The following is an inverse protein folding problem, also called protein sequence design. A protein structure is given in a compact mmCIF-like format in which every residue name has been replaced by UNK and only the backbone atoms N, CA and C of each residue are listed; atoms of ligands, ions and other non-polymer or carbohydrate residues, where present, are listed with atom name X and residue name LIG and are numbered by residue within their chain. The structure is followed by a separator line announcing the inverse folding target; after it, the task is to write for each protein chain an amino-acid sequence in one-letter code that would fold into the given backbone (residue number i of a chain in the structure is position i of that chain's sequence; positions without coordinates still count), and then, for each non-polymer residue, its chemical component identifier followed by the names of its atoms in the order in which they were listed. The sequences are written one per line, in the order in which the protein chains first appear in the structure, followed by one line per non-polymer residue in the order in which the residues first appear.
data_IF_883229834868
#
_entry.id   IF_883229834868
#
_cell.length_a   1.000
_cell.length_b   1.000
_cell.length_c   1.000
_cell.angle_alpha   90.00
_cell.angle_beta   90.00
_cell.angle_gamma   90.00
#
_symmetry.space_group_name_H-M   'P 1'
#
loop_
_entity.id
_entity.type
_entity.pdbx_description
1 polymer ?
#
# COMPACT_ATOMS: atom_id res chain seq x y z
N UNK A 1 -58.10 45.26 18.81
CA UNK A 1 -57.07 45.01 17.43
C UNK A 1 -57.25 43.49 17.57
N UNK A 2 -57.29 42.98 16.52
CA UNK A 2 -56.78 41.08 16.47
C UNK A 2 -55.39 41.20 16.03
N UNK A 3 -54.80 40.31 17.37
CA UNK A 3 -53.21 40.59 16.96
C UNK A 3 -53.25 38.84 16.47
N UNK A 4 -53.31 38.60 15.28
CA UNK A 4 -53.00 37.15 14.00
C UNK A 4 -51.15 36.61 14.87
N UNK A 5 -51.29 35.75 15.83
CA UNK A 5 -49.87 35.29 15.80
C UNK A 5 -49.44 33.92 15.00
N UNK A 6 -48.75 34.57 13.36
CA UNK A 6 -48.54 33.35 12.47
C UNK A 6 -47.33 32.77 13.04
N UNK A 7 -47.46 31.48 13.54
CA UNK A 7 -46.22 30.68 13.70
C UNK A 7 -45.81 29.72 12.90
N UNK A 8 -44.82 30.64 12.15
CA UNK A 8 -44.11 29.75 10.99
C UNK A 8 -43.27 28.76 11.92
N UNK A 9 -44.06 27.73 11.33
CA UNK A 9 -43.63 25.79 11.81
C UNK A 9 -42.12 25.82 10.90
N UNK A 10 -40.77 26.29 11.67
CA UNK A 10 -39.58 25.74 11.04
C UNK A 10 -39.45 24.40 11.42
N UNK A 11 -39.99 23.46 10.83
CA UNK A 11 -39.53 22.05 10.52
C UNK A 11 -38.26 21.86 10.29
N UNK A 12 -37.42 21.66 11.47
CA UNK A 12 -36.13 20.95 11.06
C UNK A 12 -35.82 19.81 10.57
N UNK A 13 -35.55 20.12 8.90
CA UNK A 13 -35.43 19.01 8.35
C UNK A 13 -34.11 18.72 8.39
N UNK A 14 -34.03 17.75 9.45
CA UNK A 14 -32.72 16.69 9.35
C UNK A 14 -32.45 15.58 8.90
N UNK A 15 -31.90 16.47 7.67
CA UNK A 15 -31.04 15.41 6.44
C UNK A 15 -29.90 14.85 7.11
N UNK A 16 -30.18 13.86 8.24
CA UNK A 16 -29.18 13.13 8.30
C UNK A 16 -29.25 11.71 7.62
N UNK A 17 -28.40 11.80 6.46
CA UNK A 17 -27.88 10.45 6.22
C UNK A 17 -27.28 9.72 6.66
N UNK A 18 -27.85 8.43 7.66
CA UNK A 18 -27.61 7.50 8.46
C UNK A 18 -26.26 6.82 7.63
N UNK A 19 -24.99 7.01 7.72
CA UNK A 19 -23.97 6.26 6.81
C UNK A 19 -24.81 4.66 7.65
N UNK A 20 -24.86 3.94 6.86
CA UNK A 20 -24.85 2.66 6.75
C UNK A 20 -23.66 1.83 6.73
N UNK A 21 -23.29 1.71 8.24
CA UNK A 21 -22.13 0.82 8.84
C UNK A 21 -22.34 -0.55 8.32
N UNK A 22 -22.08 -0.85 6.95
CA UNK A 22 -22.51 -2.76 6.93
C UNK A 22 -21.24 -3.23 6.95
N UNK A 23 -21.72 -3.97 8.29
CA UNK A 23 -21.05 -5.22 9.03
C UNK A 23 -20.94 -6.37 7.91
N UNK A 24 -19.52 -6.18 7.47
CA UNK A 24 -18.99 -7.25 6.53
C UNK A 24 -18.82 -8.68 7.20
N UNK A 25 -18.96 -9.37 7.84
CA UNK A 25 -18.69 -10.76 8.16
C UNK A 25 -17.41 -11.62 7.82
N UNK A 26 -15.93 -11.56 8.02
CA UNK A 26 -15.50 -12.47 7.74
C UNK A 26 -15.35 -13.49 8.27
N UNK A 27 -15.00 -14.27 7.06
CA UNK A 27 -15.15 -15.73 7.08
C UNK A 27 -13.42 -16.51 7.04
N UNK A 28 -13.09 -17.57 7.78
CA UNK A 28 -11.86 -17.46 8.10
C UNK A 28 -12.14 -18.91 6.54
N UNK A 29 -11.06 -18.31 5.69
CA UNK A 29 -10.61 -19.34 4.53
C UNK A 29 -10.20 -20.35 5.26
N UNK A 30 -10.52 -21.29 4.64
CA UNK A 30 -9.70 -23.04 4.97
C UNK A 30 -8.43 -22.77 4.34
N UNK A 31 -7.63 -23.29 4.89
CA UNK A 31 -6.25 -23.64 4.34
C UNK A 31 -6.74 -24.60 3.23
N UNK A 32 -5.95 -24.20 2.03
CA UNK A 32 -5.88 -25.04 0.35
C UNK A 32 -5.10 -26.29 0.48
N UNK A 33 -5.45 -27.64 0.45
CA UNK A 33 -4.77 -28.81 0.44
C UNK A 33 -3.11 -28.58 -0.18
N UNK A 34 -2.27 -29.37 -0.16
CA UNK A 34 -1.50 -29.18 -0.88
C UNK A 34 -1.35 -29.08 -2.68
N UNK A 35 -2.13 -30.43 -3.07
CA UNK A 35 -2.62 -30.48 -4.61
C UNK A 35 -3.20 -29.18 -5.24
N UNK A 36 -4.22 -28.31 -4.25
CA UNK A 36 -4.40 -27.06 -4.44
C UNK A 36 -4.05 -26.15 -5.16
N UNK A 37 -2.51 -26.00 -3.48
CA UNK A 37 -1.31 -25.28 -4.04
C UNK A 37 -0.29 -25.22 -5.61
N UNK A 38 -0.21 -26.73 -5.48
CA UNK A 38 0.29 -27.36 -6.91
C UNK A 38 -0.38 -26.45 -8.15
N UNK A 39 -1.54 -26.84 -8.36
CA UNK A 39 -2.57 -26.90 -9.46
C UNK A 39 -2.84 -25.07 -9.46
N UNK A 40 -2.63 -24.04 -8.73
CA UNK A 40 -2.54 -22.83 -8.95
C UNK A 40 -0.82 -22.28 -9.02
N UNK A 41 -0.30 -23.37 -8.64
CA UNK A 41 1.53 -22.41 -8.82
C UNK A 41 1.46 -23.02 -10.45
N UNK A 42 1.18 -23.71 -11.33
CA UNK A 42 1.00 -24.35 -12.38
C UNK A 42 0.57 -23.07 -13.44
N UNK A 43 -0.94 -22.26 -12.70
CA UNK A 43 -1.19 -21.98 -13.77
C UNK A 43 -0.84 -20.90 -13.76
N UNK A 44 -0.21 -19.99 -12.47
CA UNK A 44 0.99 -19.06 -12.09
C UNK A 44 1.13 -19.33 -13.27
N UNK A 45 2.71 -20.06 -13.66
CA UNK A 45 3.47 -20.07 -14.45
C UNK A 45 3.57 -20.10 -15.74
N UNK A 46 2.16 -20.71 -16.30
CA UNK A 46 1.96 -20.77 -17.54
C UNK A 46 1.51 -19.25 -17.86
N UNK A 47 0.53 -18.42 -16.78
CA UNK A 47 0.43 -16.66 -16.99
C UNK A 47 1.66 -16.04 -16.90
N UNK A 48 3.08 -16.25 -15.91
CA UNK A 48 4.30 -15.62 -16.19
C UNK A 48 5.08 -15.55 -17.50
N UNK A 49 4.84 -17.15 -17.68
CA UNK A 49 5.46 -17.28 -19.53
C UNK A 49 4.69 -16.56 -20.59
N UNK A 50 3.61 -16.17 -20.77
CA UNK A 50 2.95 -15.56 -21.09
C UNK A 50 3.64 -14.06 -20.89
N UNK A 51 3.54 -13.45 -19.73
CA UNK A 51 3.76 -11.92 -19.56
C UNK A 51 5.60 -11.80 -19.79
N UNK A 52 6.27 -12.53 -19.99
CA UNK A 52 7.72 -12.67 -19.62
C UNK A 52 8.18 -12.61 -21.53
N UNK A 53 6.93 -12.93 -22.04
CA UNK A 53 7.36 -12.88 -23.63
C UNK A 53 6.62 -11.52 -24.01
N UNK A 54 5.59 -11.14 -23.96
CA UNK A 54 5.47 -9.67 -23.92
C UNK A 54 6.29 -8.55 -23.50
N UNK A 55 7.22 -8.82 -22.29
CA UNK A 55 8.37 -7.63 -21.51
C UNK A 55 9.42 -7.69 -23.03
N UNK A 56 9.77 -8.38 -24.28
CA UNK A 56 10.56 -8.58 -25.30
C UNK A 56 10.53 -7.49 -25.76
N UNK A 57 9.62 -6.63 -25.89
CA UNK A 57 9.21 -4.97 -26.96
C UNK A 57 8.93 -4.08 -25.78
N UNK A 58 9.58 -3.57 -25.72
CA UNK A 58 9.68 -2.16 -24.57
C UNK A 58 11.10 -1.34 -24.01
N UNK A 59 11.29 -0.03 -24.83
CA UNK A 59 11.81 0.87 -24.46
C UNK A 59 12.08 1.43 -22.76
N UNK A 60 13.13 1.71 -22.51
CA UNK A 60 13.93 1.59 -21.36
C UNK A 60 12.85 2.16 -20.26
N UNK A 61 13.11 1.08 -19.49
CA UNK A 61 11.76 0.92 -18.30
C UNK A 61 11.73 1.51 -16.96
N UNK A 62 11.30 2.39 -16.43
CA UNK A 62 11.00 2.90 -15.17
C UNK A 62 10.41 1.20 -14.55
N UNK A 63 10.54 0.67 -14.61
CA UNK A 63 10.16 -0.71 -14.05
C UNK A 63 11.25 -0.94 -12.87
N UNK A 64 10.51 -0.98 -11.29
CA UNK A 64 11.30 -2.18 -10.33
C UNK A 64 10.72 -3.57 -10.46
N UNK A 65 11.94 -3.97 -10.19
CA UNK A 65 11.60 -5.83 -10.00
C UNK A 65 10.84 -5.84 -8.69
N UNK A 66 10.32 -6.21 -8.17
CA UNK A 66 9.40 -6.57 -6.51
C UNK A 66 9.94 -8.24 -6.61
N UNK A 67 9.80 -8.60 -5.19
CA UNK A 67 10.08 -9.23 -4.63
C UNK A 67 8.90 -9.81 -3.86
N UNK A 68 8.33 -11.37 -3.81
CA UNK A 68 7.14 -12.13 -2.87
C UNK A 68 7.53 -12.80 -1.89
N UNK A 69 7.10 -11.89 -0.83
CA UNK A 69 7.19 -12.65 0.59
C UNK A 69 6.00 -12.86 1.08
N UNK A 70 5.83 -14.32 0.98
CA UNK A 70 4.61 -15.36 1.74
C UNK A 70 3.36 -14.69 1.09
N UNK A 71 3.29 -14.04 -0.56
CA UNK A 71 2.12 -13.72 -1.38
C UNK A 71 1.26 -12.33 -1.04
N UNK A 72 1.63 -11.51 0.53
CA UNK A 72 1.36 -10.91 1.19
C UNK A 72 1.95 -9.28 1.05
N UNK A 73 3.27 -9.63 1.13
CA UNK A 73 4.37 -8.60 0.66
C UNK A 73 5.15 -8.30 -0.37
N UNK A 74 4.75 -7.33 -1.05
CA UNK A 74 5.86 -7.34 -2.20
C UNK A 74 7.30 -5.88 -1.98
N UNK A 75 8.07 -6.06 -1.84
CA UNK A 75 9.37 -4.90 -1.79
C UNK A 75 10.37 -5.24 -3.08
N UNK A 76 10.85 -3.87 -3.26
CA UNK A 76 11.89 -3.53 -4.08
C UNK A 76 12.49 -2.63 -3.85
N UNK A 77 13.48 -2.19 -4.59
CA UNK A 77 14.91 -1.43 -4.22
C UNK A 77 14.39 0.15 -4.81
N UNK A 78 14.71 0.86 -3.93
CA UNK A 78 14.90 2.34 -4.00
C UNK A 78 16.05 2.73 -3.76
N UNK A 79 16.37 3.78 -4.10
CA UNK A 79 17.75 4.96 -3.77
C UNK A 79 16.90 6.03 -3.26
N UNK A 80 17.33 7.08 -2.39
CA UNK A 80 17.39 8.36 -1.75
C UNK A 80 18.25 9.18 -1.62
N UNK A 81 18.78 10.21 -1.87
CA UNK A 81 19.04 11.12 -1.98
C UNK A 81 20.34 11.48 -3.08
N UNK A 82 21.74 12.07 -2.52
CA UNK A 82 22.52 12.55 -3.56
C UNK A 82 23.81 12.06 -2.98
N UNK A 83 24.66 11.37 -3.42
CA UNK A 83 24.86 10.13 -3.83
C UNK A 83 23.30 9.17 -3.21
N UNK A 84 23.07 8.76 -4.11
CA UNK A 84 21.56 7.80 -4.02
C UNK A 84 22.12 6.70 -3.01
N UNK A 85 21.33 6.56 -1.90
CA UNK A 85 21.58 5.59 -0.52
C UNK A 85 20.44 4.49 -1.13
N UNK A 86 20.60 3.36 -1.40
CA UNK A 86 19.69 2.24 -1.63
C UNK A 86 18.95 1.41 -0.36
N UNK A 87 17.97 1.81 -0.32
CA UNK A 87 16.71 0.89 0.51
C UNK A 87 15.79 -0.31 0.09
N UNK A 88 15.56 -1.23 0.90
CA UNK A 88 14.26 -2.22 0.30
C UNK A 88 13.06 -1.60 1.15
N UNK A 89 12.03 -1.69 0.04
CA UNK A 89 11.07 -0.73 0.71
C UNK A 89 9.77 -1.80 0.32
N UNK A 90 8.61 -1.99 1.21
CA UNK A 90 7.74 -2.22 0.92
C UNK A 90 6.60 -1.51 -0.01
N UNK A 91 5.55 -1.65 -0.86
CA UNK A 91 5.43 -1.04 -2.07
C UNK A 91 3.74 -1.21 -1.07
N UNK A 92 3.04 -0.56 -0.67
CA UNK A 92 2.06 0.26 0.01
C UNK A 92 0.80 0.78 -0.87
N UNK A 93 0.08 0.26 -1.46
CA UNK A 93 -0.91 0.96 -2.51
C UNK A 93 -1.77 1.67 -1.16
N UNK A 94 -2.07 1.28 0.14
CA UNK A 94 -3.26 1.50 0.72
C UNK A 94 -2.37 2.91 1.55
N UNK A 95 -1.36 3.63 1.39
CA UNK A 95 -0.81 5.05 1.89
C UNK A 95 -0.45 5.60 1.19
N UNK A 96 0.19 7.13 1.43
CA UNK A 96 0.54 7.55 0.00
C UNK A 96 2.18 8.32 1.09
N UNK A 97 2.27 7.42 2.04
CA UNK A 97 3.60 8.03 2.83
C UNK A 97 4.84 7.03 2.63
N UNK A 98 6.13 7.63 2.16
CA UNK A 98 7.33 6.70 1.89
C UNK A 98 8.43 7.27 3.25
N UNK A 99 8.65 6.06 4.08
CA UNK A 99 9.32 6.57 5.11
C UNK A 99 10.94 5.20 4.77
N UNK A 100 11.90 6.10 5.69
CA UNK A 100 12.98 5.22 5.80
C UNK A 100 13.99 5.31 7.19
N UNK A 101 14.77 4.56 8.10
CA UNK A 101 14.67 4.92 9.38
C UNK A 101 15.80 5.80 9.19
N UNK A 102 16.29 7.05 9.89
CA UNK A 102 17.16 7.92 10.03
C UNK A 102 17.99 7.16 10.45
N UNK A 103 19.46 7.56 10.13
CA UNK A 103 20.66 7.48 10.61
C UNK A 103 21.05 7.80 12.07
N UNK A 104 20.11 8.44 12.75
CA UNK A 104 20.01 8.83 14.03
C UNK A 104 18.74 7.92 15.02
N UNK A 105 18.20 6.89 14.40
CA UNK A 105 17.36 5.92 14.80
C UNK A 105 18.30 4.51 15.62
N UNK A 106 18.37 4.75 16.81
CA UNK A 106 18.92 3.35 17.56
C UNK A 106 17.72 2.64 18.39
N UNK A 107 16.86 2.12 17.81
CA UNK A 107 15.67 1.58 18.36
C UNK A 107 16.11 0.03 17.84
N UNK A 108 15.92 -1.41 18.00
CA UNK A 108 16.13 -2.86 18.24
C UNK A 108 15.90 -2.70 16.38
N UNK A 109 14.70 -2.08 15.95
CA UNK A 109 13.84 -2.13 15.08
C UNK A 109 15.01 -1.71 13.89
N UNK A 110 15.08 -0.40 14.11
CA UNK A 110 15.87 -0.01 12.88
C UNK A 110 17.48 -0.55 12.63
N UNK A 111 17.89 -1.10 14.03
CA UNK A 111 19.20 -1.64 13.89
C UNK A 111 19.73 -2.90 12.83
N UNK A 112 18.89 -3.19 12.49
CA UNK A 112 18.57 -4.27 11.31
C UNK A 112 18.37 -3.89 9.77
N UNK A 113 18.17 -2.93 9.61
CA UNK A 113 17.53 -1.72 8.93
C UNK A 113 18.89 -0.91 8.13
N UNK A 114 18.79 -0.52 7.30
CA UNK A 114 19.15 0.10 6.29
C UNK A 114 18.71 1.90 6.98
N UNK A 115 19.78 2.63 6.84
CA UNK A 115 19.40 3.97 7.68
C UNK A 115 20.04 5.25 6.43
N UNK A 116 18.76 6.17 6.68
CA UNK A 116 18.75 7.30 5.50
C UNK A 116 20.10 8.33 6.75
N UNK A 117 21.28 8.52 6.53
CA UNK A 117 22.01 9.55 6.66
C UNK A 117 22.14 10.46 5.40
N UNK A 118 21.12 11.52 6.16
CA UNK A 118 20.87 12.97 5.84
C UNK A 118 22.08 13.93 5.57
N UNK A 119 23.26 13.37 6.42
CA UNK A 119 24.75 14.43 6.38
C UNK A 119 25.37 14.25 5.18
N UNK A 120 25.22 13.00 4.59
CA UNK A 120 25.62 12.02 3.42
C UNK A 120 24.92 12.29 2.18
N UNK A 121 24.20 13.28 2.09
CA UNK A 121 22.85 13.94 1.14
C UNK A 121 23.05 14.80 0.70
N UNK A 122 23.86 15.48 -0.67
CA UNK A 122 23.55 16.98 -0.98
C UNK A 122 22.27 17.52 -1.07
N UNK A 123 21.32 16.48 -1.63
CA UNK A 123 19.88 17.57 -2.14
C UNK A 123 18.96 16.75 -0.30
N UNK A 124 19.56 16.79 0.55
CA UNK A 124 18.77 16.85 1.70
C UNK A 124 18.63 18.39 1.90
N UNK A 125 17.17 18.81 2.43
CA UNK A 125 17.04 20.21 2.92
C UNK A 125 16.32 20.04 4.49
#
# INVERSE_FOLDING_TARGET
MKLIFVFLVFSPIFYGSAAHVGKVQLYRRQPKSYEQYLNENIAYRDALSQLINLKSSGHGSDTVDLRNFVNSQYYGSISIGTPPQSFEILFDTGSTLLWVPSFECFSPACMTHRKYDHIKSSTYT
#
